data_IF_899131422399
#
_entry.id   IF_899131422399
#
_cell.length_a   1.000
_cell.length_b   1.000
_cell.length_c   1.000
_cell.angle_alpha   90.00
_cell.angle_beta   90.00
_cell.angle_gamma   90.00
#
_symmetry.space_group_name_H-M   'P 1'
#
loop_
_entity.id
_entity.type
_entity.pdbx_description
1 polymer ?
#
# COMPACT_ATOMS: atom_id res chain seq x y z
N UNK A 1 7.46 11.16 1.40
CA UNK A 1 7.69 10.21 2.30
C UNK A 1 8.77 9.04 2.27
N UNK A 2 9.33 8.91 0.86
CA UNK A 2 10.06 8.06 0.24
C UNK A 2 10.94 8.04 1.09
N UNK A 3 12.07 8.76 1.56
CA UNK A 3 13.11 9.08 1.74
C UNK A 3 13.27 8.46 3.49
N UNK A 4 11.44 9.08 4.00
CA UNK A 4 11.48 8.45 5.16
C UNK A 4 11.39 6.71 4.87
N UNK A 5 10.43 6.78 4.46
CA UNK A 5 9.90 4.89 4.40
C UNK A 5 11.24 4.27 4.12
N UNK A 6 12.36 4.79 3.19
CA UNK A 6 13.70 3.94 2.99
C UNK A 6 14.03 3.19 4.23
N UNK A 7 14.37 4.27 4.85
CA UNK A 7 14.86 3.92 6.65
C UNK A 7 14.13 2.74 7.41
N UNK A 8 12.90 3.04 6.97
CA UNK A 8 11.94 1.97 7.69
C UNK A 8 11.81 0.56 6.95
N UNK A 9 12.23 0.62 5.82
CA UNK A 9 12.52 -0.71 5.00
C UNK A 9 13.84 -1.10 4.98
N UNK A 10 14.57 -0.74 5.48
CA UNK A 10 16.35 -1.08 5.60
C UNK A 10 15.74 -1.51 7.32
N UNK A 11 15.64 -1.19 7.84
CA UNK A 11 15.38 -1.57 9.68
C UNK A 11 14.09 -2.77 9.31
N UNK A 12 13.69 -2.76 8.76
CA UNK A 12 12.56 -4.13 8.33
C UNK A 12 12.95 -5.25 8.01
N UNK A 13 13.95 -4.98 6.94
CA UNK A 13 14.65 -6.10 5.97
C UNK A 13 15.84 -6.55 7.26
N UNK A 14 16.43 -5.69 7.77
CA UNK A 14 17.59 -6.02 8.54
C UNK A 14 16.81 -6.36 10.06
N UNK A 15 15.86 -6.30 10.59
CA UNK A 15 15.52 -6.89 11.84
C UNK A 15 14.19 -8.49 10.84
N UNK A 16 14.18 -8.77 10.09
CA UNK A 16 13.66 -10.09 9.52
C UNK A 16 14.94 -10.81 9.61
N UNK A 17 15.92 -10.15 9.10
CA UNK A 17 16.72 -11.26 8.49
C UNK A 17 18.23 -11.44 10.04
N UNK A 18 17.54 -10.53 10.82
CA UNK A 18 18.67 -10.69 12.40
C UNK A 18 17.49 -10.31 13.68
N UNK A 19 16.26 -11.16 13.68
CA UNK A 19 15.14 -10.88 14.79
C UNK A 19 15.76 -10.38 16.20
N UNK A 20 17.12 -10.97 16.89
CA UNK A 20 17.86 -10.70 17.75
C UNK A 20 18.21 -9.48 18.32
N UNK A 21 18.67 -9.00 16.93
CA UNK A 21 19.59 -7.56 16.78
C UNK A 21 18.54 -6.39 16.32
N UNK A 22 17.24 -6.87 15.87
CA UNK A 22 16.16 -6.05 15.09
C UNK A 22 16.27 -4.64 16.23
N UNK A 23 15.72 -3.06 15.27
CA UNK A 23 16.17 -2.16 16.19
C UNK A 23 15.15 -1.34 14.68
N UNK A 24 14.88 -0.03 15.44
CA UNK A 24 14.29 0.84 14.91
C UNK A 24 14.84 1.86 14.33
N UNK A 25 14.72 2.30 13.15
CA UNK A 25 15.59 3.51 12.52
C UNK A 25 15.27 4.72 13.74
N UNK A 26 16.87 5.43 13.59
CA UNK A 26 16.99 6.62 14.47
C UNK A 26 16.34 7.91 14.13
N UNK A 27 15.93 8.36 15.48
CA UNK A 27 14.71 9.50 15.52
C UNK A 27 15.89 10.37 14.58
N UNK A 28 16.91 10.82 14.72
CA UNK A 28 17.20 11.95 14.03
C UNK A 28 17.90 12.09 13.02
N UNK A 29 18.15 10.83 11.92
CA UNK A 29 17.80 10.07 10.75
C UNK A 29 16.41 9.94 10.00
N UNK A 30 15.45 9.80 10.90
CA UNK A 30 14.28 10.02 10.40
C UNK A 30 13.83 11.58 10.05
N UNK A 31 13.68 12.49 11.40
CA UNK A 31 13.84 13.72 10.98
C UNK A 31 14.54 14.71 9.99
N UNK A 32 16.11 13.89 9.32
CA UNK A 32 16.70 14.76 8.77
C UNK A 32 16.00 14.13 7.50
N UNK A 33 15.89 12.67 7.19
CA UNK A 33 15.04 12.24 5.86
C UNK A 33 13.80 12.89 5.83
N UNK A 34 13.09 13.41 6.68
CA UNK A 34 11.63 14.78 6.49
C UNK A 34 11.58 15.29 6.07
N UNK A 35 13.10 16.44 5.69
CA UNK A 35 13.21 17.46 5.11
C UNK A 35 13.67 17.68 3.36
N UNK A 36 13.60 15.79 2.98
CA UNK A 36 13.40 15.64 2.14
C UNK A 36 12.12 15.06 1.06
N UNK A 37 11.30 15.25 1.98
CA UNK A 37 9.67 14.45 1.01
C UNK A 37 9.11 15.94 0.88
N UNK A 38 8.32 15.35 -0.60
CA UNK A 38 7.68 16.50 -1.17
C UNK A 38 7.68 16.29 -2.55
N UNK A 39 6.63 17.00 -3.40
CA UNK A 39 7.09 16.96 -4.94
C UNK A 39 7.59 18.12 -5.71
N UNK A 40 8.30 18.91 -4.83
CA UNK A 40 8.78 19.56 -5.36
C UNK A 40 10.38 19.80 -5.84
N UNK A 41 10.59 18.48 -5.34
CA UNK A 41 12.25 18.46 -5.81
C UNK A 41 11.65 17.05 -7.24
N UNK A 42 10.48 17.07 -7.63
CA UNK A 42 10.02 16.12 -8.54
C UNK A 42 9.58 16.62 -10.07
N UNK A 43 10.71 16.64 -11.01
CA UNK A 43 10.15 17.33 -12.14
C UNK A 43 10.23 16.02 -13.31
N UNK A 44 8.55 16.11 -13.81
CA UNK A 44 8.15 15.18 -14.82
C UNK A 44 8.29 16.08 -16.21
N UNK A 45 8.83 15.46 -17.08
CA UNK A 45 8.41 15.66 -18.58
C UNK A 45 8.05 14.46 -19.39
N UNK A 46 6.25 15.11 -19.35
CA UNK A 46 5.46 13.75 -20.25
C UNK A 46 5.76 13.53 -21.39
N UNK A 47 6.32 14.63 -22.18
CA UNK A 47 6.56 14.49 -23.62
C UNK A 47 8.02 13.85 -24.15
N UNK A 48 9.04 13.73 -22.99
CA UNK A 48 10.31 12.94 -22.97
C UNK A 48 9.98 11.51 -22.54
N UNK A 49 8.81 11.41 -21.44
CA UNK A 49 8.60 10.40 -20.85
C UNK A 49 9.76 9.73 -19.67
N UNK A 50 10.43 10.96 -19.12
CA UNK A 50 11.00 10.85 -18.01
C UNK A 50 11.30 11.24 -16.65
N UNK A 51 11.43 11.19 -15.53
CA UNK A 51 11.38 12.17 -13.99
C UNK A 51 12.70 12.44 -14.29
N UNK A 52 12.89 13.09 -13.30
CA UNK A 52 13.67 13.59 -12.22
C UNK A 52 13.50 14.23 -11.09
N UNK A 53 14.72 13.65 -10.16
CA UNK A 53 14.89 14.22 -8.86
C UNK A 53 15.41 14.97 -8.54
N UNK A 54 15.66 16.49 -8.30
CA UNK A 54 16.52 17.59 -8.07
C UNK A 54 16.92 17.21 -7.29
N UNK A 55 16.28 17.04 -5.44
CA UNK A 55 17.04 16.74 -4.59
C UNK A 55 17.89 15.22 -4.29
N UNK A 56 19.09 15.52 -3.95
CA UNK A 56 19.76 13.77 -4.49
C UNK A 56 19.28 13.30 -3.06
N UNK A 57 18.92 13.89 -1.92
CA UNK A 57 18.47 12.68 -0.88
C UNK A 57 16.82 12.70 -0.74
N UNK A 58 16.13 12.92 -1.57
CA UNK A 58 14.64 12.92 -2.07
C UNK A 58 14.66 11.11 -2.61
N UNK A 59 14.19 10.31 -2.01
CA UNK A 59 13.40 9.19 -2.79
C UNK A 59 11.98 9.27 -3.01
N UNK A 60 11.69 8.74 -4.27
CA UNK A 60 10.37 8.24 -4.97
C UNK A 60 9.91 6.62 -4.29
N UNK A 61 9.21 6.68 -3.53
CA UNK A 61 8.21 5.51 -3.65
C UNK A 61 6.89 5.89 -3.94
N UNK A 62 6.28 4.90 -5.19
CA UNK A 62 5.46 4.52 -5.53
C UNK A 62 4.77 3.51 -4.80
N UNK A 63 5.14 2.48 -3.70
CA UNK A 63 4.28 1.49 -3.21
C UNK A 63 2.27 1.52 -2.74
N UNK A 64 2.36 2.83 -2.60
CA UNK A 64 1.28 3.29 -1.84
C UNK A 64 -0.22 3.22 -3.35
N UNK A 65 0.46 3.10 -4.39
CA UNK A 65 -0.74 3.03 -5.60
C UNK A 65 -0.04 1.98 -7.06
N UNK A 66 0.71 1.77 -6.57
CA UNK A 66 1.30 1.08 -7.74
C UNK A 66 0.52 -0.26 -8.05
N UNK A 67 0.30 -1.13 -6.77
CA UNK A 67 -0.70 -2.40 -7.17
C UNK A 67 -2.26 -1.62 -7.41
N UNK A 68 -2.77 -0.78 -7.29
CA UNK A 68 -4.20 -0.23 -7.73
C UNK A 68 -3.90 0.08 -9.17
N UNK A 69 -2.78 1.00 -9.29
CA UNK A 69 -2.66 1.66 -11.15
C UNK A 69 -2.42 0.17 -11.82
N UNK A 70 -1.59 -0.79 -11.27
CA UNK A 70 -1.58 -2.00 -12.17
C UNK A 70 -2.79 -2.77 -12.22
N UNK A 71 -4.00 -3.23 -11.07
CA UNK A 71 -5.10 -3.47 -11.20
C UNK A 71 -5.80 -2.61 -12.17
N UNK A 72 -5.93 -1.25 -11.99
CA UNK A 72 -6.34 -0.87 -12.53
C UNK A 72 -6.06 -0.80 -14.47
N UNK A 73 -5.49 -0.96 -14.58
CA UNK A 73 -4.66 -1.24 -16.30
C UNK A 73 -4.69 -2.36 -16.30
N UNK A 74 -4.86 -3.56 -16.00
CA UNK A 74 -4.74 -4.99 -16.11
C UNK A 74 -6.96 -4.80 -15.97
N UNK A 75 -7.37 -4.32 -15.29
CA UNK A 75 -8.94 -4.53 -15.46
C UNK A 75 -9.51 -3.91 -16.97
N UNK A 76 -9.10 -2.48 -17.17
CA UNK A 76 -9.34 -1.95 -18.71
C UNK A 76 -8.81 -2.34 -20.16
N UNK A 77 -7.91 -3.44 -19.62
CA UNK A 77 -7.40 -4.24 -20.81
C UNK A 77 -7.98 -5.73 -21.13
N UNK A 78 -9.03 -6.00 -19.59
CA UNK A 78 -9.69 -7.48 -19.58
C UNK A 78 -11.00 -7.83 -20.71
N UNK A 79 -11.55 -8.95 -20.46
CA UNK A 79 -12.64 -9.24 -20.96
C UNK A 79 -13.53 -8.99 -19.71
N UNK A 80 -14.70 -8.49 -19.84
CA UNK A 80 -16.26 -8.66 -18.78
C UNK A 80 -15.51 -10.07 -18.71
N UNK A 81 -16.66 -9.45 -17.20
CA UNK A 81 -16.73 -10.80 -16.42
C UNK A 81 -15.62 -11.50 -15.68
N UNK A 82 -14.00 -10.90 -15.31
CA UNK A 82 -13.25 -11.08 -14.66
C UNK A 82 -12.68 -10.61 -13.12
N UNK A 83 -12.35 -11.60 -12.50
CA UNK A 83 -12.22 -10.41 -10.87
C UNK A 83 -10.79 -10.73 -11.10
N UNK A 84 -9.79 -9.76 -10.94
CA UNK A 84 -8.56 -9.41 -11.02
C UNK A 84 -7.95 -9.46 -9.74
N UNK A 85 -6.89 -9.61 -8.96
CA UNK A 85 -6.15 -9.69 -8.20
C UNK A 85 -4.49 -9.09 -7.90
N UNK A 86 -3.95 -8.23 -7.27
CA UNK A 86 -2.95 -8.20 -7.25
C UNK A 86 -2.14 -7.63 -6.12
N UNK A 87 -1.89 -8.46 -4.92
CA UNK A 87 -1.51 -8.55 -3.81
C UNK A 87 -2.77 -8.10 -2.89
N UNK A 88 -3.87 -7.79 -2.86
CA UNK A 88 -5.04 -7.62 -2.54
C UNK A 88 -6.12 -6.27 -2.72
N UNK A 89 -4.81 -5.80 -3.96
CA UNK A 89 -6.25 -5.01 -4.48
C UNK A 89 -7.09 -5.97 -5.58
N UNK A 90 -8.31 -6.23 -5.44
CA UNK A 90 -9.30 -6.55 -6.09
C UNK A 90 -10.30 -5.91 -7.23
N UNK A 91 -9.94 -6.29 -8.47
CA UNK A 91 -11.07 -5.30 -9.32
C UNK A 91 -12.14 -6.40 -10.01
N UNK A 92 -13.45 -6.23 -10.09
CA UNK A 92 -14.06 -6.73 -11.08
C UNK A 92 -14.18 -6.33 -12.42
N UNK A 93 -14.63 -6.73 -13.28
CA UNK A 93 -14.93 -6.08 -14.84
C UNK A 93 -16.05 -6.14 -15.27
N UNK A 94 -17.17 -6.75 -14.51
CA UNK A 94 -18.49 -7.19 -14.61
C UNK A 94 -19.00 -8.29 -14.08
N UNK A 95 -20.23 -8.56 -13.49
CA UNK A 95 -20.64 -9.87 -12.69
C UNK A 95 -19.68 -10.82 -13.28
N UNK A 96 -20.22 -11.95 -12.65
CA UNK A 96 -19.62 -13.39 -13.42
C UNK A 96 -20.21 -13.89 -14.50
N UNK A 97 -19.72 -14.00 -15.58
CA UNK A 97 -20.03 -15.18 -16.87
C UNK A 97 -20.83 -16.27 -16.61
N UNK A 98 -20.39 -17.00 -15.81
CA UNK A 98 -21.26 -18.45 -14.94
C UNK A 98 -23.13 -18.06 -14.70
N UNK A 99 -23.19 -16.93 -14.17
CA UNK A 99 -24.77 -17.07 -13.47
C UNK A 99 -25.06 -15.74 -13.54
N UNK A 100 -24.30 -14.46 -13.97
CA UNK A 100 -24.75 -13.12 -13.72
C UNK A 100 -25.01 -12.21 -12.29
N UNK A 101 -24.08 -13.22 -11.28
CA UNK A 101 -23.94 -12.59 -10.12
C UNK A 101 -22.61 -11.42 -9.59
N UNK A 102 -23.08 -10.49 -8.50
CA UNK A 102 -21.96 -10.01 -8.14
C UNK A 102 -20.81 -11.21 -8.12
N UNK A 103 -19.24 -10.50 -7.75
CA UNK A 103 -18.37 -11.58 -6.88
C UNK A 103 -18.69 -10.99 -6.12
N UNK A 104 -17.92 -11.82 -4.66
CA UNK A 104 -18.30 -12.39 -3.26
C UNK A 104 -16.79 -11.56 -2.60
N UNK A 105 -16.43 -10.82 -2.08
CA UNK A 105 -14.98 -10.23 -1.68
C UNK A 105 -15.13 -10.27 -0.16
N UNK A 106 -14.26 -10.92 0.62
CA UNK A 106 -14.00 -10.94 2.01
C UNK A 106 -13.11 -9.67 2.53
N UNK A 107 -13.36 -9.24 3.34
CA UNK A 107 -12.60 -8.09 3.99
C UNK A 107 -12.08 -8.66 5.72
N UNK A 108 -10.43 -8.94 5.28
CA UNK A 108 -9.95 -9.85 6.21
C UNK A 108 -10.04 -9.31 7.35
N UNK A 109 -10.19 -10.23 8.50
CA UNK A 109 -10.11 -9.80 10.21
C UNK A 109 -8.71 -9.56 10.44
N UNK A 110 -8.09 -8.65 10.70
CA UNK A 110 -6.53 -7.82 10.78
C UNK A 110 -6.29 -8.66 12.24
N UNK A 111 -7.07 -9.19 13.20
CA UNK A 111 -6.71 -10.01 14.52
C UNK A 111 -6.86 -11.62 14.00
N UNK A 112 -7.32 -12.21 12.98
CA UNK A 112 -7.81 -13.31 12.93
C UNK A 112 -7.77 -13.68 11.28
N UNK A 113 -6.78 -14.05 10.55
CA UNK A 113 -6.36 -14.17 9.33
C UNK A 113 -6.94 -15.38 8.84
N UNK A 114 -8.03 -16.04 9.35
CA UNK A 114 -8.61 -17.32 9.07
C UNK A 114 -10.01 -17.02 8.95
N UNK A 115 -10.11 -15.65 9.46
CA UNK A 115 -11.78 -14.94 9.04
C UNK A 115 -11.49 -13.60 8.27
N UNK A 116 -13.10 -13.26 7.96
CA UNK A 116 -13.84 -12.09 7.61
C UNK A 116 -14.46 -10.99 8.38
N UNK A 117 -14.07 -9.56 8.71
CA UNK A 117 -14.97 -9.26 9.32
C UNK A 117 -16.14 -8.37 8.63
N UNK A 118 -16.31 -8.66 7.60
CA UNK A 118 -17.42 -8.39 6.52
C UNK A 118 -17.29 -9.05 4.94
N UNK A 119 -18.24 -8.91 4.50
CA UNK A 119 -18.38 -9.46 3.18
C UNK A 119 -18.99 -8.55 1.81
N UNK A 120 -18.49 -7.96 0.48
CA UNK A 120 -18.76 -6.80 0.09
C UNK A 120 -19.25 -7.62 -1.41
N UNK A 121 -20.22 -6.85 -2.23
CA UNK A 121 -20.36 -7.96 -3.32
C UNK A 121 -19.99 -6.78 -4.61
N UNK A 122 -19.19 -7.13 -5.33
CA UNK A 122 -18.57 -5.85 -6.52
C UNK A 122 -19.38 -6.83 -7.78
N UNK A 123 -19.55 -5.80 -8.62
CA UNK A 123 -19.25 -6.03 -10.34
C UNK A 123 -18.38 -5.40 -11.25
N UNK A 124 -18.61 -3.95 -11.32
CA UNK A 124 -17.56 -3.12 -11.86
C UNK A 124 -16.64 -2.12 -11.40
N UNK A 125 -16.23 -2.48 -9.73
CA UNK A 125 -15.54 -2.07 -8.81
C UNK A 125 -14.13 -2.77 -8.54
N UNK A 126 -13.32 -1.66 -7.47
CA UNK A 126 -12.65 -2.18 -6.76
C UNK A 126 -12.64 -2.37 -5.49
N UNK A 127 -12.09 -2.93 -4.72
CA UNK A 127 -12.07 -3.47 -3.22
C UNK A 127 -10.42 -3.12 -3.47
N UNK A 128 -9.74 -2.40 -2.32
CA UNK A 128 -8.54 -1.83 -1.72
C UNK A 128 -8.27 -2.12 -0.24
N UNK A 129 -7.98 -2.90 0.66
CA UNK A 129 -7.34 -2.80 1.60
C UNK A 129 -6.13 -2.59 1.63
N UNK A 130 -5.70 -1.78 2.99
CA UNK A 130 -4.46 -1.54 3.60
C UNK A 130 -4.47 -1.78 5.27
N UNK A 131 -3.61 -2.61 5.57
CA UNK A 131 -3.58 -2.98 6.84
C UNK A 131 -2.03 -3.04 7.78
N UNK A 132 -2.08 -3.40 8.85
CA UNK A 132 -0.72 -2.98 9.74
C UNK A 132 -0.24 -3.92 10.22
N UNK A 133 -0.75 -5.45 9.69
CA UNK A 133 -0.68 -6.78 9.80
C UNK A 133 -0.07 -7.55 8.60
N UNK A 134 -0.06 -6.62 7.43
CA UNK A 134 0.85 -7.42 5.96
C UNK A 134 2.40 -7.51 6.43
N UNK A 135 2.91 -6.20 6.68
CA UNK A 135 4.48 -5.98 6.64
C UNK A 135 5.06 -5.33 7.89
N UNK A 136 4.84 -6.39 9.12
CA UNK A 136 5.23 -6.28 10.41
C UNK A 136 6.51 -6.73 10.82
N UNK A 137 7.62 -6.07 11.53
CA UNK A 137 8.64 -6.71 12.14
C UNK A 137 8.46 -6.52 13.50
N UNK A 138 9.29 -6.99 14.12
CA UNK A 138 9.64 -6.95 15.48
C UNK A 138 10.78 -6.16 16.30
N UNK A 139 10.62 -5.41 17.72
CA UNK A 139 11.83 -4.81 18.26
C UNK A 139 11.21 -5.06 19.75
N UNK A 140 12.16 -5.47 20.46
CA UNK A 140 11.83 -6.08 21.96
C UNK A 140 10.26 -6.17 22.15
N UNK A 141 10.19 -7.23 21.33
CA UNK A 141 8.63 -8.08 21.50
C UNK A 141 7.18 -6.71 20.98
N UNK A 142 7.86 -5.54 20.28
CA UNK A 142 6.59 -4.79 20.09
C UNK A 142 6.42 -4.96 18.10
N UNK A 143 5.05 -5.06 18.07
CA UNK A 143 5.24 -4.98 16.25
C UNK A 143 5.55 -3.66 15.62
N UNK A 144 5.79 -3.57 14.35
CA UNK A 144 6.02 -2.04 13.90
C UNK A 144 5.67 -2.74 12.44
N UNK A 145 4.92 -1.59 11.95
CA UNK A 145 4.39 -1.88 10.37
C UNK A 145 4.58 -0.71 9.94
N UNK A 146 4.31 -0.81 7.89
CA UNK A 146 4.86 0.24 7.02
C UNK A 146 4.33 0.84 6.88
N UNK A 147 2.97 1.16 7.71
CA UNK A 147 2.25 2.50 7.16
C UNK A 147 2.89 3.70 8.60
N UNK A 148 3.35 4.40 7.92
CA UNK A 148 3.91 5.70 8.74
C UNK A 148 3.33 7.13 8.43
N UNK A 149 3.20 7.77 9.93
CA UNK A 149 2.40 8.95 10.18
C UNK A 149 3.31 9.81 9.75
N UNK A 150 3.05 10.96 8.80
CA UNK A 150 4.12 12.00 8.22
C UNK A 150 4.49 12.86 9.94
N UNK A 151 3.56 12.77 10.63
CA UNK A 151 3.65 13.82 11.70
C UNK A 151 4.65 13.62 12.70
N UNK A 152 4.46 12.04 13.35
CA UNK A 152 5.62 11.31 14.02
C UNK A 152 6.65 10.61 13.53
N UNK A 153 6.73 11.00 12.29
CA UNK A 153 7.64 9.74 11.45
C UNK A 153 7.56 8.29 12.12
N UNK A 154 6.66 7.63 12.78
CA UNK A 154 6.56 6.38 13.21
C UNK A 154 5.26 5.41 13.12
N UNK A 155 4.90 4.06 13.00
CA UNK A 155 4.16 3.46 12.40
C UNK A 155 2.63 4.46 12.61
N UNK A 156 1.63 4.38 12.06
CA UNK A 156 0.34 5.07 12.82
C UNK A 156 -0.26 4.13 13.62
N UNK A 157 -0.81 4.51 14.63
CA UNK A 157 -1.42 3.64 15.26
C UNK A 157 -3.05 4.13 15.21
N UNK A 158 -3.97 4.67 14.18
CA UNK A 158 -5.01 5.28 14.25
C UNK A 158 -6.18 3.90 13.74
N UNK A 159 -5.75 3.43 12.51
CA UNK A 159 -6.05 2.71 12.15
C UNK A 159 -5.27 0.65 11.86
N UNK A 160 -6.54 -0.15 12.21
CA UNK A 160 -5.71 -1.52 11.74
C UNK A 160 -5.85 -1.91 10.99
N UNK A 161 -6.99 -1.77 9.75
CA UNK A 161 -7.10 -1.62 8.39
C UNK A 161 -8.05 -0.64 8.36
N UNK A 162 -7.84 -0.43 7.02
CA UNK A 162 -9.02 0.29 5.60
C UNK A 162 -9.30 -0.29 4.49
N UNK A 163 -10.39 -0.48 4.02
CA UNK A 163 -11.24 -1.01 3.21
C UNK A 163 -11.85 -0.35 2.10
N UNK A 164 -11.32 0.31 1.02
CA UNK A 164 -11.56 1.58 0.05
C UNK A 164 -12.55 0.21 -1.02
N UNK A 165 -13.89 0.74 -1.21
CA UNK A 165 -14.43 0.39 -2.15
C UNK A 165 -15.26 1.28 -3.49
N UNK A 166 -14.49 1.76 -4.66
CA UNK A 166 -14.41 2.43 -5.73
C UNK A 166 -14.17 1.99 -7.52
N UNK A 167 -14.84 2.65 -8.13
CA UNK A 167 -14.37 2.51 -9.37
C UNK A 167 -13.25 2.42 -10.05
N UNK A 168 -12.34 2.89 -9.33
CA UNK A 168 -11.16 2.81 -9.66
C UNK A 168 -10.00 2.29 -8.59
N UNK A 169 -8.92 1.51 -9.37
CA UNK A 169 -8.36 0.66 -8.21
C UNK A 169 -6.78 1.48 -7.47
N UNK A 170 -6.26 2.29 -8.20
CA UNK A 170 -5.68 3.03 -8.45
C UNK A 170 -5.88 4.50 -7.29
N UNK A 171 -7.31 4.77 -7.76
CA UNK A 171 -7.51 5.84 -6.49
C UNK A 171 -8.22 5.34 -5.26
N UNK A 172 -8.53 3.87 -4.96
CA UNK A 172 -8.71 3.33 -3.90
C UNK A 172 -7.41 2.96 -3.26
N UNK A 173 -6.42 2.20 -3.94
CA UNK A 173 -5.11 2.11 -3.66
C UNK A 173 -4.35 3.50 -2.49
N UNK A 174 -4.49 4.49 -3.44
CA UNK A 174 -3.95 5.96 -3.18
C UNK A 174 -5.32 6.38 -1.67
N UNK A 175 -6.21 5.91 -1.58
CA UNK A 175 -6.99 6.15 -0.43
C UNK A 175 -7.02 5.37 0.69
N UNK A 176 -6.37 4.10 0.57
CA UNK A 176 -7.07 2.95 1.46
C UNK A 176 -5.48 3.11 2.55
#
# INVERSE_FOLDING_TARGET
MGSVLHLWHEARNDGINDPQNAKLPPIEALQEASNHVGFDALVIDEAASTVYISDPDARLDVGAVAKGWATQRAAENAPEGMLISVGGNVCGTGPKLSDGTPWVIGIQDPDASDKNLHTVFITENSVVTSGDYQRTYWVEGKPYHHIIDPDTLMPSIYWRSVSIICPDSGFADALS
#
